data_IF_404916210721
#
_entry.id   IF_404916210721
#
_cell.length_a   1.000
_cell.length_b   1.000
_cell.length_c   1.000
_cell.angle_alpha   90.00
_cell.angle_beta   90.00
_cell.angle_gamma   90.00
#
_symmetry.space_group_name_H-M   'P 1'
#
loop_
_entity.id
_entity.type
_entity.pdbx_description
1 polymer ?
#
# COMPACT_ATOMS: atom_id res chain seq x y z
N UNK A 1 -5.68 -13.98 2.16
CA UNK A 1 -4.42 -14.76 0.90
C UNK A 1 -3.47 -14.88 2.32
N UNK A 2 -2.97 -15.94 2.18
CA UNK A 2 -2.19 -16.99 3.50
C UNK A 2 -0.64 -16.58 2.89
N UNK A 3 0.12 -16.20 3.25
CA UNK A 3 1.66 -16.49 3.04
C UNK A 3 2.73 -17.67 2.78
N UNK A 4 3.22 -18.15 1.30
CA UNK A 4 3.67 -18.79 1.89
C UNK A 4 5.26 -19.29 2.56
N UNK A 5 5.27 -18.21 3.12
CA UNK A 5 6.53 -18.33 3.93
C UNK A 5 6.10 -18.23 5.32
N UNK A 6 5.89 -18.00 6.11
CA UNK A 6 4.83 -18.06 7.03
C UNK A 6 3.46 -18.67 7.76
N UNK A 7 2.47 -18.73 6.58
CA UNK A 7 1.78 -19.38 6.85
C UNK A 7 0.62 -18.22 7.84
N UNK A 8 0.68 -16.49 7.75
CA UNK A 8 -0.15 -15.71 8.47
C UNK A 8 -0.69 -15.84 7.20
N UNK A 9 -2.03 -14.46 7.60
CA UNK A 9 -3.26 -14.61 6.58
C UNK A 9 -3.05 -12.82 7.04
N UNK A 10 -2.23 -12.08 7.21
CA UNK A 10 -2.21 -10.47 7.40
C UNK A 10 -1.26 -10.03 6.28
N UNK A 11 -2.22 -9.82 4.45
CA UNK A 11 -1.57 -8.87 3.90
C UNK A 11 -1.40 -7.37 4.11
N UNK A 12 -0.54 -6.95 3.48
CA UNK A 12 -0.53 -5.13 3.35
C UNK A 12 -0.15 -5.06 2.05
N UNK A 13 -0.90 -3.72 1.89
CA UNK A 13 -1.32 -3.27 0.64
C UNK A 13 -0.13 -2.25 0.12
N UNK A 14 0.77 -2.14 -0.02
CA UNK A 14 2.09 -1.02 -0.83
C UNK A 14 2.02 -0.97 -2.19
N UNK A 15 2.85 0.57 -2.38
CA UNK A 15 3.03 1.27 -3.62
C UNK A 15 4.87 1.03 -3.58
N UNK A 16 5.36 0.35 -5.01
CA UNK A 16 6.67 0.49 -4.44
C UNK A 16 7.32 0.26 -5.89
N UNK A 17 8.32 1.49 -6.48
CA UNK A 17 8.47 2.13 -8.06
C UNK A 17 7.28 1.51 -9.09
N UNK A 18 5.73 2.54 -8.81
CA UNK A 18 4.59 2.19 -9.14
C UNK A 18 4.11 0.99 -9.51
N UNK A 19 4.64 0.02 -8.95
CA UNK A 19 3.67 -1.17 -8.74
C UNK A 19 3.36 -1.30 -7.61
N UNK A 20 1.73 -2.14 -7.46
CA UNK A 20 1.01 -2.29 -6.03
C UNK A 20 1.36 -3.86 -5.78
N UNK A 21 1.73 -3.99 -4.96
CA UNK A 21 2.00 -4.92 -4.27
C UNK A 21 1.25 -5.33 -3.04
N UNK A 22 0.99 -6.82 -2.76
CA UNK A 22 0.52 -6.96 -1.45
C UNK A 22 2.09 -7.75 -0.63
N UNK A 23 2.35 -7.24 0.70
CA UNK A 23 3.37 -7.98 1.16
C UNK A 23 2.56 -8.65 2.39
N UNK A 24 3.49 -9.89 3.21
CA UNK A 24 3.29 -10.36 4.62
C UNK A 24 3.42 -9.57 5.33
N UNK A 25 2.50 -8.71 6.41
CA UNK A 25 2.57 -7.93 7.80
C UNK A 25 3.25 -8.61 8.79
N UNK A 26 3.22 -9.89 8.52
CA UNK A 26 4.15 -11.13 9.62
C UNK A 26 5.33 -10.85 9.55
N UNK A 27 6.12 -11.11 8.29
CA UNK A 27 7.74 -11.76 7.98
C UNK A 27 7.68 -10.50 6.39
N UNK A 28 7.47 -9.59 6.09
CA UNK A 28 7.69 -8.94 4.92
C UNK A 28 7.73 -9.34 3.62
N UNK A 29 7.74 -10.78 3.38
CA UNK A 29 7.66 -11.24 2.27
C UNK A 29 6.28 -11.00 1.32
N UNK A 30 7.06 -10.36 -0.53
CA UNK A 30 6.26 -10.51 -1.22
C UNK A 30 5.47 -11.05 -1.67
N UNK A 31 4.13 -11.16 -1.92
CA UNK A 31 2.87 -12.43 -2.06
C UNK A 31 2.60 -12.21 -3.52
N UNK A 32 2.33 -11.01 -3.66
CA UNK A 32 1.89 -9.94 -5.44
C UNK A 32 2.20 -8.80 -5.80
N UNK A 33 2.09 -8.79 -6.90
CA UNK A 33 2.61 -7.51 -7.69
C UNK A 33 1.77 -7.31 -8.81
N UNK A 34 1.30 -5.97 -8.85
CA UNK A 34 0.61 -6.08 -10.30
C UNK A 34 0.87 -4.69 -10.56
N UNK A 35 0.55 -4.09 -11.93
CA UNK A 35 1.08 -2.16 -12.20
C UNK A 35 -0.12 -1.18 -11.11
N UNK A 36 0.65 -0.48 -10.63
CA UNK A 36 -0.73 0.22 -9.48
C UNK A 36 -1.37 0.97 -10.56
N UNK A 37 -0.83 1.38 -12.16
CA UNK A 37 -1.89 1.84 -12.79
C UNK A 37 -3.08 0.98 -12.87
N UNK A 38 -3.24 -0.27 -13.24
CA UNK A 38 -4.19 -1.45 -13.56
C UNK A 38 -5.24 -0.91 -12.22
N UNK A 39 -4.82 -0.68 -11.08
CA UNK A 39 -5.49 -0.82 -9.69
C UNK A 39 -5.70 0.96 -9.58
N UNK A 40 -4.87 1.77 -9.70
CA UNK A 40 -5.69 3.22 -9.13
C UNK A 40 -7.17 3.97 -9.46
N UNK A 41 -7.82 3.37 -10.69
CA UNK A 41 -8.81 4.09 -10.93
C UNK A 41 -10.01 3.44 -10.60
N UNK A 42 -9.70 2.83 -9.22
CA UNK A 42 -11.06 2.21 -8.25
C UNK A 42 -11.26 3.37 -7.50
N UNK A 43 -12.80 3.56 -7.17
CA UNK A 43 -13.44 4.17 -6.39
C UNK A 43 -13.10 4.07 -5.05
N UNK A 44 -12.99 3.37 -4.09
CA UNK A 44 -12.24 2.84 -2.77
C UNK A 44 -11.69 4.16 -2.48
N UNK A 45 -12.23 4.21 -0.96
CA UNK A 45 -11.98 5.22 -0.18
C UNK A 45 -10.95 4.55 0.72
N UNK A 46 -9.13 5.45 0.36
CA UNK A 46 -8.05 5.05 0.62
C UNK A 46 -7.24 5.98 1.82
N UNK A 47 -6.74 5.52 3.11
CA UNK A 47 -5.89 6.41 3.11
C UNK A 47 -4.47 5.87 3.21
N UNK A 48 -3.23 6.91 2.10
CA UNK A 48 -1.81 6.47 1.84
C UNK A 48 -1.17 7.44 2.97
N UNK A 49 0.48 6.27 3.41
CA UNK A 49 0.90 6.67 4.60
C UNK A 49 2.71 6.62 3.36
N UNK A 50 2.85 7.07 4.14
CA UNK A 50 4.45 6.19 4.51
C UNK A 50 4.78 4.86 4.90
N UNK A 51 5.58 4.50 4.43
CA UNK A 51 5.28 2.89 4.85
C UNK A 51 6.16 2.86 6.34
N UNK A 52 5.64 2.24 7.05
CA UNK A 52 6.34 2.41 8.51
C UNK A 52 7.42 0.87 8.36
N UNK A 53 7.16 0.11 7.48
CA UNK A 53 7.71 -1.38 7.65
C UNK A 53 6.73 -2.46 7.81
N UNK A 54 6.94 -3.55 7.79
CA UNK A 54 5.74 -4.84 7.72
C UNK A 54 4.86 -4.73 9.17
N UNK A 55 4.31 -4.79 9.16
CA UNK A 55 3.02 -5.38 10.97
C UNK A 55 3.18 -4.27 11.25
N UNK A 56 4.13 -3.06 11.20
CA UNK A 56 4.09 -1.47 12.00
C UNK A 56 2.67 -1.01 11.63
N UNK A 57 2.18 0.07 12.36
CA UNK A 57 1.08 0.72 12.36
C UNK A 57 1.67 2.14 11.50
N UNK A 58 1.21 2.33 10.93
CA UNK A 58 1.69 4.14 10.66
C UNK A 58 1.27 5.30 11.52
N UNK A 59 2.72 5.92 11.27
CA UNK A 59 2.02 7.09 12.17
C UNK A 59 0.86 7.79 11.71
N UNK A 60 0.25 9.08 12.05
CA UNK A 60 -0.60 9.75 11.75
C UNK A 60 -0.11 10.51 10.57
N UNK A 61 1.05 11.46 11.09
CA UNK A 61 1.88 12.61 10.54
C UNK A 61 2.42 11.89 9.30
N UNK A 62 2.62 10.61 9.36
CA UNK A 62 3.15 10.33 8.27
C UNK A 62 2.42 9.94 7.17
N UNK A 63 0.95 10.64 7.13
CA UNK A 63 0.13 10.26 5.97
C UNK A 63 -0.21 10.97 4.61
N UNK A 64 0.35 10.72 3.76
CA UNK A 64 0.78 10.96 2.67
C UNK A 64 -1.08 12.00 1.71
N UNK A 65 -1.71 10.61 1.67
CA UNK A 65 -3.25 11.70 1.24
C UNK A 65 -4.39 10.59 1.62
N UNK A 66 -5.39 11.16 1.57
CA UNK A 66 -6.58 10.14 1.64
C UNK A 66 -7.53 10.53 0.92
N UNK A 67 -8.38 9.46 0.53
CA UNK A 67 -9.62 9.70 -0.61
C UNK A 67 -9.75 8.83 -1.54
N UNK A 68 -10.61 8.53 -2.57
CA UNK A 68 -10.41 7.55 -3.83
C UNK A 68 -9.48 7.62 -4.47
N UNK A 69 -9.27 6.23 -4.70
CA UNK A 69 -7.70 5.46 -4.83
C UNK A 69 -7.55 6.64 -6.36
N UNK A 70 -8.82 6.77 -7.11
CA UNK A 70 -8.16 7.80 -8.34
C UNK A 70 -7.60 8.77 -8.00
N UNK A 71 -8.17 9.61 -7.16
CA UNK A 71 -7.92 10.85 -6.61
C UNK A 71 -6.73 11.08 -6.21
N UNK A 72 -6.09 9.96 -5.52
CA UNK A 72 -4.96 10.51 -4.19
C UNK A 72 -3.95 9.46 -5.46
N UNK A 73 -4.10 8.85 -6.62
CA UNK A 73 -3.12 7.94 -7.16
C UNK A 73 -2.02 8.68 -7.75
N UNK A 74 -1.64 9.85 -7.83
CA UNK A 74 -0.88 10.99 -8.68
C UNK A 74 0.14 11.55 -7.59
N UNK A 75 -0.22 12.01 -6.25
CA UNK A 75 0.19 12.29 -5.22
C UNK A 75 1.22 10.51 -4.51
N UNK A 76 0.01 9.28 -5.03
CA UNK A 76 0.98 8.02 -4.77
C UNK A 76 1.82 7.99 -5.41
N UNK A 77 1.98 8.10 -6.42
CA UNK A 77 2.74 7.90 -7.56
C UNK A 77 3.94 8.75 -7.56
N UNK A 78 3.75 10.04 -7.14
CA UNK A 78 4.98 10.62 -7.19
C UNK A 78 6.27 10.63 -5.63
N UNK A 79 5.38 10.19 -5.10
CA UNK A 79 6.06 9.73 -3.62
C UNK A 79 7.05 8.51 -4.21
N UNK A 80 6.40 7.68 -5.12
CA UNK A 80 6.82 6.05 -5.30
C UNK A 80 8.00 6.92 -6.38
N UNK A 81 8.21 7.45 -7.06
CA UNK A 81 9.12 8.25 -8.15
C UNK A 81 10.27 9.02 -7.32
N UNK A 82 10.00 8.88 -5.97
CA UNK A 82 10.95 9.79 -4.93
C UNK A 82 11.90 8.43 -4.16
N UNK A 83 11.50 7.40 -4.66
CA UNK A 83 11.96 6.17 -3.82
C UNK A 83 11.04 6.25 -2.29
N UNK A 84 9.91 6.67 -2.10
CA UNK A 84 9.13 6.04 -1.00
C UNK A 84 8.13 4.69 -1.01
N UNK A 85 8.10 3.79 -0.16
CA UNK A 85 7.51 2.93 -0.33
C UNK A 85 5.90 3.47 0.52
N UNK A 86 5.08 3.27 -0.20
CA UNK A 86 3.83 3.83 -0.13
C UNK A 86 2.53 2.93 1.01
N UNK A 87 2.37 2.89 2.03
CA UNK A 87 1.38 2.16 2.58
C UNK A 87 -0.16 2.36 2.23
N UNK A 88 -0.80 1.21 1.58
CA UNK A 88 -2.47 1.91 1.47
C UNK A 88 -3.13 1.19 2.44
N UNK A 89 -3.84 1.46 2.86
CA UNK A 89 -4.90 1.54 3.96
C UNK A 89 -6.45 1.58 3.19
N UNK A 90 -7.25 0.41 3.03
CA UNK A 90 -8.56 1.00 2.55
C UNK A 90 -9.30 1.35 3.84
N UNK A 91 -10.11 2.19 3.93
CA UNK A 91 -11.34 2.90 4.75
C UNK A 91 -12.36 1.92 4.67
N UNK A 92 -12.50 1.71 6.06
CA UNK A 92 -14.19 0.48 5.95
C UNK A 92 -14.85 1.84 6.23
N UNK A 93 -16.01 2.36 5.50
CA UNK A 93 -17.09 2.79 5.90
C UNK A 93 -17.39 1.98 6.95
#
# INVERSE_FOLDING_TARGET
>A
MICHTCASEQPEAIVQGGSYLLRCGACGEHMVATSFIAVSNTDGEFSAYCDPGYGRPPAPEARIARGPLRDISATVLAETDRGTIVLLIAETQ
#
